data_IF_978433103715
#
_entry.id   IF_978433103715
#
_cell.length_a   1.000
_cell.length_b   1.000
_cell.length_c   1.000
_cell.angle_alpha   90.00
_cell.angle_beta   90.00
_cell.angle_gamma   90.00
#
_symmetry.space_group_name_H-M   'P 1'
#
loop_
_entity.id
_entity.type
_entity.pdbx_description
1 polymer ?
#
# COMPACT_ATOMS: atom_id res chain seq x y z
N UNK A 1 13.48 11.23 -44.84
CA UNK A 1 14.24 10.74 -44.43
C UNK A 1 14.10 11.65 -43.14
N UNK A 2 13.32 11.07 -42.01
CA UNK A 2 12.74 12.14 -40.69
C UNK A 2 14.41 11.76 -39.73
N UNK A 3 14.57 13.33 -39.55
CA UNK A 3 15.67 13.43 -38.59
C UNK A 3 14.87 13.63 -37.11
N UNK A 4 14.82 12.26 -36.11
CA UNK A 4 14.55 12.30 -34.57
C UNK A 4 15.52 12.71 -33.66
N UNK A 5 15.63 14.28 -33.42
CA UNK A 5 16.51 14.45 -31.92
C UNK A 5 15.82 13.55 -31.07
N UNK A 6 16.87 12.59 -30.28
CA UNK A 6 16.15 11.75 -28.98
C UNK A 6 16.69 13.01 -28.10
N UNK A 7 15.67 13.87 -27.46
CA UNK A 7 16.37 14.69 -26.26
C UNK A 7 16.32 13.80 -25.49
N UNK A 8 17.43 13.49 -24.58
CA UNK A 8 17.96 12.66 -23.63
C UNK A 8 17.42 13.51 -22.39
N UNK A 9 16.43 13.53 -21.54
CA UNK A 9 16.31 13.74 -20.62
C UNK A 9 16.88 12.89 -19.18
N UNK A 10 18.22 12.81 -18.98
CA UNK A 10 19.01 12.31 -17.95
C UNK A 10 19.79 13.17 -17.23
N UNK A 11 18.47 13.62 -16.28
CA UNK A 11 18.82 14.46 -14.83
C UNK A 11 20.33 13.63 -14.29
N UNK A 12 21.27 14.46 -14.17
CA UNK A 12 22.55 13.46 -12.93
C UNK A 12 21.78 13.31 -12.07
N UNK A 13 22.03 11.97 -11.70
CA UNK A 13 21.74 11.61 -10.19
C UNK A 13 22.48 12.29 -9.33
N UNK A 14 24.28 12.95 -9.65
CA UNK A 14 24.64 13.46 -8.75
C UNK A 14 24.11 14.62 -7.93
N UNK A 15 23.16 15.22 -8.71
CA UNK A 15 22.65 16.42 -8.62
C UNK A 15 20.66 16.61 -7.39
N UNK A 16 20.74 15.34 -7.56
CA UNK A 16 19.24 15.35 -6.69
C UNK A 16 19.77 15.31 -4.76
N UNK A 17 19.34 16.34 -4.10
CA UNK A 17 19.55 16.71 -2.84
C UNK A 17 18.60 15.69 -2.49
N UNK A 18 18.67 15.07 -1.62
CA UNK A 18 17.32 14.05 -1.13
C UNK A 18 17.38 14.92 0.25
N UNK A 19 16.42 15.12 0.76
CA UNK A 19 16.22 16.29 2.06
C UNK A 19 15.49 15.04 3.34
N UNK A 20 15.85 14.63 3.97
CA UNK A 20 15.39 13.61 5.44
C UNK A 20 14.58 14.40 6.34
N UNK A 21 15.30 16.02 6.30
CA UNK A 21 14.43 16.32 7.31
C UNK A 21 13.06 17.26 7.45
N UNK A 22 12.82 17.07 6.18
CA UNK A 22 11.39 17.52 5.90
C UNK A 22 9.93 15.84 6.70
N UNK A 23 9.57 16.40 7.82
CA UNK A 23 8.37 15.98 8.35
C UNK A 23 7.10 15.73 7.70
N UNK A 24 6.67 14.62 6.91
CA UNK A 24 5.67 14.37 6.28
C UNK A 24 4.19 14.34 7.08
N UNK A 25 3.47 15.45 6.96
CA UNK A 25 2.10 15.71 7.92
C UNK A 25 1.45 14.50 7.73
N UNK A 26 1.18 14.17 9.08
CA UNK A 26 -0.58 13.27 8.73
C UNK A 26 -1.54 13.78 9.26
N UNK A 27 -2.86 12.97 8.22
CA UNK A 27 -3.83 13.51 8.22
C UNK A 27 -5.36 12.35 9.08
N UNK A 28 -5.64 12.33 9.62
CA UNK A 28 -6.70 11.74 10.81
C UNK A 28 -7.84 11.56 9.71
N UNK A 29 -8.35 10.68 8.99
CA UNK A 29 -9.67 9.94 8.52
C UNK A 29 -11.04 10.73 9.33
N UNK A 30 -10.37 10.47 10.90
CA UNK A 30 -11.51 10.39 11.62
C UNK A 30 -11.93 11.90 11.93
N UNK A 31 -11.07 13.07 11.16
CA UNK A 31 -11.54 14.29 11.61
C UNK A 31 -11.81 14.93 10.31
N UNK A 32 -12.69 15.71 9.35
CA UNK A 32 -13.03 16.05 8.83
C UNK A 32 -12.11 17.55 8.32
N UNK A 33 -11.80 18.50 8.83
CA UNK A 33 -10.91 19.08 8.70
C UNK A 33 -9.72 18.51 8.52
N UNK A 34 -8.92 17.69 9.16
CA UNK A 34 -7.50 17.10 8.93
C UNK A 34 -7.78 16.09 7.60
N UNK A 35 -8.74 15.38 7.61
CA UNK A 35 -8.89 14.67 5.80
C UNK A 35 -9.02 15.67 5.00
N UNK A 36 -9.21 16.58 4.67
CA UNK A 36 -9.82 17.72 3.93
C UNK A 36 -8.39 18.59 3.54
N UNK A 37 -7.40 18.38 4.45
CA UNK A 37 -6.01 19.49 4.79
C UNK A 37 -5.20 17.85 4.01
N UNK A 38 -5.29 16.90 4.33
CA UNK A 38 -4.65 15.85 3.46
C UNK A 38 -5.06 15.69 1.74
N UNK A 39 -6.31 15.93 1.45
CA UNK A 39 -6.81 16.27 -0.05
C UNK A 39 -5.92 17.57 -0.68
N UNK A 40 -6.04 18.34 0.44
CA UNK A 40 -5.17 19.75 -0.16
C UNK A 40 -3.68 19.20 -0.35
N UNK A 41 -3.16 18.74 0.94
CA UNK A 41 -1.67 18.34 0.24
C UNK A 41 -1.55 17.67 -0.84
N UNK A 42 -2.43 16.39 -1.04
CA UNK A 42 -2.11 15.56 -2.14
C UNK A 42 -2.43 16.58 -3.21
N UNK A 43 -3.13 17.13 -3.18
CA UNK A 43 -3.17 17.93 -4.90
C UNK A 43 -1.90 18.98 -4.98
N UNK A 44 -1.61 19.37 -3.86
CA UNK A 44 -0.34 20.33 -3.81
C UNK A 44 0.96 19.77 -4.03
N UNK A 45 0.84 18.51 -3.76
CA UNK A 45 2.31 17.73 -3.52
C UNK A 45 2.72 16.12 -4.55
N UNK A 46 1.65 15.75 -4.53
CA UNK A 46 1.14 14.86 -5.20
C UNK A 46 1.60 13.60 -4.45
N UNK A 47 1.05 13.40 -3.22
CA UNK A 47 1.21 12.67 -2.30
C UNK A 47 1.12 13.05 -0.66
N UNK A 48 0.14 12.34 -0.24
CA UNK A 48 -0.36 12.43 1.22
C UNK A 48 -0.21 10.88 2.54
N UNK A 49 -0.16 11.44 3.45
CA UNK A 49 -0.32 10.08 4.97
C UNK A 49 -1.37 10.37 5.34
N UNK A 50 -2.40 9.82 5.18
CA UNK A 50 -3.96 9.65 6.05
C UNK A 50 -3.53 8.39 7.23
N UNK A 51 -3.40 9.04 8.65
CA UNK A 51 -3.65 8.32 9.61
C UNK A 51 -5.04 7.59 9.83
N UNK A 52 -5.53 7.03 11.13
CA UNK A 52 -6.78 6.80 11.92
C UNK A 52 -7.76 5.63 10.74
N UNK A 53 -6.86 5.49 10.08
CA UNK A 53 -7.73 4.56 9.08
C UNK A 53 -8.54 3.16 9.63
N UNK A 54 -7.60 2.73 10.42
CA UNK A 54 -8.29 1.33 11.28
C UNK A 54 -7.48 1.22 12.71
N UNK A 55 -8.67 0.42 13.20
CA UNK A 55 -8.83 0.18 14.67
C UNK A 55 -7.55 -0.45 14.96
N UNK A 56 -6.65 -0.61 16.14
CA UNK A 56 -5.92 -1.65 16.86
C UNK A 56 -6.76 -3.23 16.54
N UNK A 57 -7.84 -3.05 16.96
CA UNK A 57 -7.85 -4.21 16.90
C UNK A 57 -8.53 -5.11 15.09
N UNK A 58 -9.18 -4.25 14.07
CA UNK A 58 -9.08 -4.26 12.84
C UNK A 58 -7.49 -4.39 12.47
N UNK A 59 -6.38 -3.59 12.86
CA UNK A 59 -4.60 -4.31 12.14
C UNK A 59 -4.64 -5.35 12.84
N UNK A 60 -5.16 -5.86 14.41
CA UNK A 60 -4.78 -7.16 14.48
C UNK A 60 -5.45 -8.33 13.84
N UNK A 61 -6.85 -8.38 13.44
CA UNK A 61 -7.42 -9.13 12.73
C UNK A 61 -6.97 -9.29 11.21
N UNK A 62 -6.57 -8.43 10.39
CA UNK A 62 -6.18 -8.18 9.27
C UNK A 62 -4.44 -8.47 9.44
N UNK A 63 -3.75 -8.65 9.96
CA UNK A 63 -2.29 -9.01 10.30
C UNK A 63 -2.26 -11.13 10.55
N UNK A 64 -3.85 -11.05 11.57
CA UNK A 64 -4.12 -12.55 11.74
C UNK A 64 -4.78 -13.32 10.08
N UNK A 65 -5.26 -12.49 9.39
CA UNK A 65 -6.00 -12.70 8.29
C UNK A 65 -4.83 -12.94 7.02
N UNK A 66 -3.34 -12.14 6.84
CA UNK A 66 -2.03 -12.33 6.53
C UNK A 66 -1.55 -13.62 6.95
N UNK A 67 -1.17 -13.85 7.90
CA UNK A 67 -0.44 -15.11 8.71
C UNK A 67 -1.16 -16.34 8.44
N UNK A 68 -2.71 -16.51 8.39
CA UNK A 68 -3.37 -17.43 7.57
C UNK A 68 -3.59 -18.06 6.23
N UNK A 69 -3.35 -16.67 5.52
CA UNK A 69 -3.28 -16.90 4.09
C UNK A 69 -1.65 -17.38 4.10
N UNK A 70 -0.79 -16.95 4.89
CA UNK A 70 0.51 -17.53 4.46
C UNK A 70 0.53 -19.18 4.90
N UNK A 71 0.12 -19.43 6.22
CA UNK A 71 0.67 -20.46 6.51
C UNK A 71 -0.64 -21.78 6.35
N UNK A 72 -1.59 -21.83 5.32
CA UNK A 72 -2.24 -22.52 4.32
C UNK A 72 -1.95 -21.99 2.90
N UNK A 73 -0.80 -21.90 2.22
CA UNK A 73 -0.19 -21.21 0.87
C UNK A 73 0.27 -23.18 0.42
N UNK A 74 -0.05 -24.21 -0.33
CA UNK A 74 -0.02 -25.35 -0.87
C UNK A 74 1.59 -25.57 -1.36
N UNK A 75 2.18 -26.46 -0.39
CA UNK A 75 3.63 -27.03 -0.46
C UNK A 75 4.67 -25.42 -0.01
N UNK A 76 3.84 -24.80 0.77
CA UNK A 76 4.80 -23.84 2.09
C UNK A 76 4.53 -24.41 3.49
N UNK A 77 5.80 -24.25 4.02
CA UNK A 77 5.64 -24.70 5.71
C UNK A 77 6.34 -23.65 6.73
N UNK A 78 5.57 -22.43 6.17
CA UNK A 78 6.02 -21.05 6.66
C UNK A 78 5.27 -21.11 8.05
N UNK A 79 5.74 -20.78 9.48
CA UNK A 79 5.07 -20.81 10.55
C UNK A 79 5.23 -19.66 11.51
N UNK A 80 4.11 -18.41 11.83
CA UNK A 80 4.22 -17.26 11.81
C UNK A 80 4.61 -17.18 13.49
N UNK A 81 4.97 -17.85 14.53
CA UNK A 81 5.25 -18.26 15.84
C UNK A 81 7.06 -18.83 15.67
N UNK A 82 7.17 -19.49 14.54
CA UNK A 82 8.74 -20.22 14.15
C UNK A 82 9.16 -19.42 12.90
N UNK A 83 10.18 -18.37 13.51
CA UNK A 83 11.27 -17.62 12.66
C UNK A 83 12.21 -18.40 11.76
N UNK A 84 12.19 -19.47 12.16
CA UNK A 84 13.93 -20.09 11.47
C UNK A 84 13.16 -21.01 10.45
N UNK A 85 11.44 -21.23 9.94
CA UNK A 85 10.53 -21.89 8.89
C UNK A 85 10.87 -20.48 7.59
N UNK A 86 10.93 -19.39 8.15
CA UNK A 86 10.81 -18.08 7.08
C UNK A 86 11.42 -18.19 6.14
N UNK A 87 12.67 -18.35 6.02
CA UNK A 87 13.69 -18.16 5.08
C UNK A 87 13.90 -18.95 4.34
N UNK A 88 13.32 -20.22 4.37
CA UNK A 88 12.87 -20.99 3.00
C UNK A 88 11.43 -21.51 2.83
N UNK A 89 10.44 -20.79 3.17
CA UNK A 89 9.29 -20.93 2.85
C UNK A 89 8.41 -19.44 3.09
N UNK A 90 8.60 -18.37 3.09
CA UNK A 90 8.20 -17.00 2.56
C UNK A 90 8.00 -17.03 1.36
N UNK A 91 6.63 -16.80 1.09
CA UNK A 91 5.59 -16.63 -0.25
C UNK A 91 6.32 -15.79 -1.08
N UNK A 92 6.14 -16.10 -2.66
CA UNK A 92 6.78 -14.86 -3.33
C UNK A 92 8.07 -15.05 -4.15
N UNK A 93 8.64 -13.86 -4.23
CA UNK A 93 10.46 -13.84 -4.76
C UNK A 93 10.92 -13.00 -3.44
N UNK A 94 11.72 -14.13 -2.59
CA UNK A 94 12.53 -13.58 -1.79
C UNK A 94 13.59 -12.41 -2.22
N UNK A 95 13.66 -11.94 -3.64
CA UNK A 95 14.56 -11.51 -4.12
C UNK A 95 14.24 -9.40 -4.17
N UNK A 96 12.82 -9.68 -3.94
CA UNK A 96 12.15 -8.54 -4.12
C UNK A 96 11.35 -7.72 -2.80
N UNK A 97 10.91 -8.75 -1.90
CA UNK A 97 9.87 -8.84 -1.18
C UNK A 97 8.88 -8.49 -1.66
N UNK A 98 8.25 -8.43 -2.56
CA UNK A 98 6.94 -9.30 -3.76
C UNK A 98 6.23 -10.01 -3.46
N UNK A 99 5.16 -10.07 -3.11
CA UNK A 99 4.43 -11.25 -3.33
C UNK A 99 3.36 -11.02 -4.39
N UNK A 100 2.85 -11.24 -5.22
CA UNK A 100 2.10 -11.76 -6.34
C UNK A 100 1.46 -12.81 -6.97
N UNK A 101 1.73 -13.84 -5.75
CA UNK A 101 1.33 -15.32 -6.62
C UNK A 101 0.47 -15.85 -5.16
N UNK A 102 0.10 -16.90 -5.76
CA UNK A 102 -0.60 -17.97 -4.63
C UNK A 102 -2.13 -17.59 -4.58
N UNK A 103 -2.83 -16.34 -5.36
CA UNK A 103 -3.97 -15.78 -4.98
C UNK A 103 -3.60 -14.67 -4.04
N UNK A 104 -2.87 -14.29 -3.38
CA UNK A 104 -2.76 -13.00 -2.18
C UNK A 104 -4.03 -11.65 -2.78
N UNK A 105 -4.22 -11.75 -3.81
CA UNK A 105 -5.11 -10.20 -4.66
C UNK A 105 -6.22 -10.72 -3.87
N UNK A 106 -6.37 -11.58 -4.18
CA UNK A 106 -7.91 -12.55 -3.93
C UNK A 106 -8.17 -13.24 -2.41
N UNK A 107 -7.23 -12.96 -1.77
CA UNK A 107 -7.17 -13.21 -0.16
C UNK A 107 -8.01 -12.43 0.54
N UNK A 108 -8.86 -13.40 1.58
CA UNK A 108 -9.63 -12.73 3.16
C UNK A 108 -8.78 -10.92 3.44
N UNK A 109 -7.35 -11.19 3.61
CA UNK A 109 -6.92 -10.22 3.88
C UNK A 109 -6.54 -9.20 2.78
N UNK A 110 -6.26 -9.37 1.50
CA UNK A 110 -6.83 -8.02 0.47
C UNK A 110 -8.43 -7.94 0.86
N UNK A 111 -9.86 -8.50 1.05
CA UNK A 111 -10.53 -7.87 0.70
C UNK A 111 -11.03 -7.56 1.86
N UNK A 112 -10.48 -7.97 3.07
CA UNK A 112 -10.96 -6.92 4.33
C UNK A 112 -10.34 -5.58 4.20
N UNK A 113 -9.05 -5.38 3.97
CA UNK A 113 -8.42 -4.54 3.87
C UNK A 113 -8.94 -3.34 2.62
N UNK A 114 -9.09 -4.08 1.63
CA UNK A 114 -9.57 -3.28 0.34
C UNK A 114 -11.41 -2.84 0.90
N UNK A 115 -11.72 -3.11 1.28
CA UNK A 115 -13.39 -2.85 1.97
C UNK A 115 -13.48 -2.59 2.57
N UNK A 116 -12.19 -1.97 3.93
CA UNK A 116 -12.73 -0.90 4.78
C UNK A 116 -12.94 0.17 4.52
N UNK A 117 -14.48 0.88 5.57
CA UNK A 117 -15.02 1.74 5.54
C UNK A 117 -13.99 3.38 5.46
N UNK A 118 -13.01 3.26 6.04
CA UNK A 118 -12.11 4.42 5.80
C UNK A 118 -11.49 4.71 4.93
N UNK A 119 -11.13 3.73 4.14
CA UNK A 119 -10.11 3.20 3.22
C UNK A 119 -10.99 4.00 1.78
N UNK A 120 -12.23 3.40 2.01
CA UNK A 120 -13.30 4.06 0.81
C UNK A 120 -13.63 5.54 1.03
N UNK A 121 -13.82 6.04 1.92
CA UNK A 121 -13.86 7.13 2.47
C UNK A 121 -12.83 8.04 2.27
N UNK A 122 -11.81 7.58 2.45
CA UNK A 122 -10.42 8.60 1.87
C UNK A 122 -10.89 9.20 0.49
N UNK A 123 -11.10 8.04 -0.67
CA UNK A 123 -10.75 7.48 -2.09
C UNK A 123 -12.36 8.58 -2.61
N UNK A 124 -13.49 8.03 -1.75
CA UNK A 124 -14.27 9.25 -2.01
C UNK A 124 -14.44 10.36 -1.92
N UNK A 125 -13.35 11.16 -1.39
CA UNK A 125 -13.01 12.38 -1.09
C UNK A 125 -11.97 12.74 -2.25
N UNK A 126 -10.67 11.89 -2.66
CA UNK A 126 -10.05 12.18 -3.58
C UNK A 126 -10.86 12.12 -5.09
N UNK A 127 -11.55 11.40 -5.21
CA UNK A 127 -12.27 11.57 -6.38
C UNK A 127 -13.64 11.69 -6.61
N UNK A 128 -14.32 13.00 -5.34
CA UNK A 128 -15.75 13.30 -5.29
C UNK A 128 -16.51 12.95 -5.92
N UNK A 129 -17.05 11.03 -5.18
CA UNK A 129 -17.94 9.92 -5.70
C UNK A 129 -17.73 9.64 -4.60
N UNK A 130 -19.08 8.17 -4.64
CA UNK A 130 -18.85 7.60 -3.82
C UNK A 130 -19.02 5.83 -4.27
N UNK A 131 -19.06 5.96 -5.47
CA UNK A 131 -19.60 5.73 -6.69
C UNK A 131 -18.29 4.49 -7.36
N UNK A 132 -17.34 3.94 -6.55
CA UNK A 132 -15.85 3.41 -5.91
C UNK A 132 -16.18 1.89 -6.90
N UNK A 133 -14.96 1.55 -7.53
CA UNK A 133 -14.62 0.55 -8.34
C UNK A 133 -13.29 0.57 -7.92
N UNK A 134 -12.59 -1.13 -7.50
CA UNK A 134 -12.03 -0.91 -7.10
C UNK A 134 -11.22 -2.56 -8.03
N UNK A 135 -9.98 -2.44 -8.91
CA UNK A 135 -9.50 -3.60 -9.48
C UNK A 135 -8.86 -4.61 -8.00
N UNK A 136 -9.17 -5.66 -8.66
CA UNK A 136 -8.84 -7.09 -7.69
C UNK A 136 -7.30 -7.56 -8.37
N UNK A 137 -7.01 -7.14 -9.80
CA UNK A 137 -5.81 -7.85 -10.63
C UNK A 137 -4.84 -7.76 -9.64
N UNK A 138 -4.21 -8.63 -8.97
CA UNK A 138 -3.28 -8.91 -8.47
C UNK A 138 -1.81 -9.82 -8.67
#
# INVERSE_FOLDING_TARGET
>A
MSNRNQINYCLDKNQIHIDYTTLTPRFSVTNNESLNDGIVHLNEHGYAIFSDVMLQDEININKDLLWNFFENIPGHHIQRHDPTTWSKNWPGNGSFGIINDCGIGQSDFMWNVRSNRNIKRVYSQIWNTNELLVSFDG
#
